data_IF_255117158760
#
_entry.id   IF_255117158760
#
_cell.length_a   1.000
_cell.length_b   1.000
_cell.length_c   1.000
_cell.angle_alpha   90.00
_cell.angle_beta   90.00
_cell.angle_gamma   90.00
#
_symmetry.space_group_name_H-M   'P 1'
#
loop_
_entity.id
_entity.type
_entity.pdbx_description
1 polymer ?
#
# COMPACT_ATOMS: atom_id res chain seq x y z
N UNK A 1 28.33 -19.02 25.15
CA UNK A 1 27.20 -19.29 24.44
C UNK A 1 27.55 -19.42 23.12
N UNK A 2 27.70 -21.10 23.03
CA UNK A 2 27.88 -21.74 21.93
C UNK A 2 27.08 -22.44 21.38
N UNK A 3 26.29 -23.10 22.20
CA UNK A 3 24.68 -24.04 21.54
C UNK A 3 23.73 -23.53 21.18
N UNK A 4 23.25 -21.98 21.15
CA UNK A 4 23.08 -21.34 20.40
C UNK A 4 22.96 -21.23 18.62
N UNK A 5 24.48 -21.30 18.61
CA UNK A 5 24.62 -20.98 16.86
C UNK A 5 25.18 -21.89 16.28
N UNK A 6 25.34 -22.64 16.69
CA UNK A 6 25.22 -24.57 16.23
C UNK A 6 24.29 -25.05 15.66
N UNK A 7 22.79 -25.19 16.50
CA UNK A 7 21.50 -25.06 16.75
C UNK A 7 20.86 -24.12 15.26
N UNK A 8 21.11 -23.20 15.61
CA UNK A 8 20.98 -21.68 14.21
C UNK A 8 21.53 -22.28 12.80
N UNK A 9 22.76 -23.01 12.75
CA UNK A 9 23.63 -23.57 11.73
C UNK A 9 22.69 -24.93 10.95
N UNK A 10 22.48 -25.78 11.79
CA UNK A 10 21.89 -26.86 11.41
C UNK A 10 19.99 -27.01 11.30
N UNK A 11 19.80 -25.35 11.21
CA UNK A 11 18.20 -25.81 10.73
C UNK A 11 17.71 -25.99 9.84
N UNK A 12 17.58 -27.04 8.90
CA UNK A 12 16.98 -27.88 7.83
C UNK A 12 15.55 -27.93 7.46
N UNK A 13 15.20 -26.74 6.81
CA UNK A 13 13.95 -27.01 6.37
C UNK A 13 13.62 -27.90 5.57
N UNK A 14 12.65 -28.71 6.09
CA UNK A 14 11.85 -29.66 5.33
C UNK A 14 11.24 -29.47 3.94
N UNK A 15 10.98 -30.61 3.42
CA UNK A 15 9.64 -30.43 2.31
C UNK A 15 8.59 -30.07 2.77
N UNK A 16 8.31 -30.58 3.64
CA UNK A 16 6.73 -30.89 4.10
C UNK A 16 6.80 -29.16 5.20
N UNK A 17 7.63 -28.71 5.24
CA UNK A 17 7.76 -27.04 5.67
C UNK A 17 7.85 -26.56 4.81
N UNK A 18 7.95 -26.45 3.91
CA UNK A 18 8.10 -25.97 2.54
C UNK A 18 6.57 -25.65 1.74
N UNK A 19 5.71 -27.01 1.89
CA UNK A 19 4.39 -27.14 1.81
C UNK A 19 3.82 -26.46 2.70
N UNK A 20 3.79 -26.46 3.81
CA UNK A 20 3.42 -25.70 5.11
C UNK A 20 3.28 -24.20 4.92
N UNK A 21 4.72 -23.65 4.39
CA UNK A 21 4.87 -22.24 4.51
C UNK A 21 4.00 -21.79 2.90
N UNK A 22 3.92 -22.83 2.00
CA UNK A 22 3.43 -22.42 0.42
C UNK A 22 1.89 -22.21 1.04
N UNK A 23 1.49 -23.41 1.55
CA UNK A 23 -0.19 -23.36 2.02
C UNK A 23 -0.62 -22.09 2.93
N UNK A 24 0.13 -22.04 3.71
CA UNK A 24 0.02 -20.78 4.52
C UNK A 24 -0.17 -19.66 3.96
N UNK A 25 0.99 -19.39 2.84
CA UNK A 25 0.89 -17.89 2.35
C UNK A 25 -0.23 -17.72 1.53
N UNK A 26 -0.62 -19.05 0.41
CA UNK A 26 -1.78 -18.91 -0.78
C UNK A 26 -2.51 -18.94 0.20
N UNK A 27 -3.19 -19.31 1.86
CA UNK A 27 -4.75 -18.59 2.62
C UNK A 27 -4.28 -17.27 2.91
N UNK A 28 -3.35 -16.33 3.16
CA UNK A 28 -2.60 -15.17 3.36
C UNK A 28 -3.21 -14.83 2.48
N UNK A 29 -2.53 -14.64 1.16
CA UNK A 29 -3.18 -14.18 -0.47
C UNK A 29 -4.24 -14.31 -0.42
N UNK A 30 -4.91 -14.98 -0.65
CA UNK A 30 -6.49 -15.33 -0.80
C UNK A 30 -7.22 -14.30 0.04
N UNK A 31 -6.97 -13.89 1.13
CA UNK A 31 -7.51 -13.24 2.19
C UNK A 31 -7.21 -11.53 1.40
N UNK A 32 -6.06 -11.46 1.55
CA UNK A 32 -5.86 -9.99 0.90
C UNK A 32 -6.35 -9.84 -0.43
N UNK A 33 -6.40 -10.70 -1.64
CA UNK A 33 -7.18 -10.47 -2.52
C UNK A 33 -8.56 -10.56 -2.75
N UNK A 34 -9.11 -11.26 -1.67
CA UNK A 34 -10.21 -10.50 -1.14
C UNK A 34 -10.62 -8.96 -1.06
N UNK A 35 -9.87 -9.11 0.48
CA UNK A 35 -9.63 -7.64 0.87
C UNK A 35 -9.75 -6.67 -0.25
N UNK A 36 -8.57 -6.65 -1.27
CA UNK A 36 -8.43 -5.92 -2.24
C UNK A 36 -9.92 -4.99 -3.08
N UNK A 37 -10.07 -6.98 -3.53
CA UNK A 37 -11.66 -6.67 -4.23
C UNK A 37 -12.77 -5.79 -3.39
N UNK A 38 -12.98 -5.93 -2.23
CA UNK A 38 -13.87 -5.48 -1.51
C UNK A 38 -13.63 -3.79 -1.41
N UNK A 39 -12.55 -3.03 -1.35
CA UNK A 39 -12.33 -2.50 -1.02
C UNK A 39 -12.05 -1.43 -3.24
N UNK A 40 -12.21 -2.51 -4.11
CA UNK A 40 -12.42 -1.98 -5.10
C UNK A 40 -14.51 -2.10 -5.48
N UNK A 41 -14.64 -2.76 -4.86
CA UNK A 41 -16.42 -2.77 -4.53
C UNK A 41 -16.94 -1.29 -4.02
N UNK A 42 -15.79 -1.50 -2.78
CA UNK A 42 -16.61 0.38 -1.99
C UNK A 42 -16.36 1.30 -2.93
N UNK A 43 -15.62 1.21 -3.89
CA UNK A 43 -15.08 2.64 -4.80
C UNK A 43 -15.92 2.23 -5.87
N UNK A 44 -17.03 1.40 -6.56
CA UNK A 44 -17.59 1.24 -7.13
C UNK A 44 -19.04 1.64 -6.58
N UNK A 45 -19.65 1.10 -5.43
CA UNK A 45 -20.77 1.91 -4.56
C UNK A 45 -20.24 3.81 -4.56
N UNK A 46 -19.24 3.94 -4.43
CA UNK A 46 -19.14 5.45 -4.74
C UNK A 46 -19.28 6.09 -5.99
N UNK A 47 -19.32 5.72 -6.73
CA UNK A 47 -19.68 6.11 -7.91
C UNK A 47 -21.13 5.90 -8.19
N UNK A 48 -22.26 5.00 -7.88
CA UNK A 48 -23.37 4.81 -7.60
C UNK A 48 -23.60 6.19 -7.16
N UNK A 49 -23.14 7.05 -6.07
CA UNK A 49 -24.01 8.02 -5.28
C UNK A 49 -24.19 9.58 -6.18
N UNK A 50 -25.19 10.00 -6.27
CA UNK A 50 -25.36 11.34 -6.67
C UNK A 50 -24.34 12.32 -6.51
N UNK A 51 -24.16 12.07 -5.79
CA UNK A 51 -22.87 13.46 -4.96
C UNK A 51 -21.45 13.83 -6.10
N UNK A 52 -21.12 12.14 -6.56
CA UNK A 52 -20.06 12.02 -7.00
C UNK A 52 -20.02 12.81 -8.10
N UNK A 53 -20.73 13.21 -8.81
CA UNK A 53 -21.31 14.06 -10.30
C UNK A 53 -21.12 15.67 -9.81
N UNK A 54 -21.14 15.69 -8.73
CA UNK A 54 -20.76 17.41 -8.66
C UNK A 54 -19.18 17.75 -8.00
N UNK A 55 -18.42 18.91 -7.91
CA UNK A 55 -17.66 19.15 -7.32
C UNK A 55 -17.59 19.21 -6.04
N UNK A 56 -19.03 19.86 -5.05
CA UNK A 56 -18.90 19.81 -4.12
C UNK A 56 -19.28 18.12 -3.26
N UNK A 57 -20.27 17.36 -3.79
CA UNK A 57 -20.10 16.20 -3.66
C UNK A 57 -18.93 15.15 -3.57
N UNK A 58 -18.39 15.90 -4.72
CA UNK A 58 -16.78 14.93 -4.60
C UNK A 58 -15.75 15.20 -3.77
N UNK A 59 -16.03 16.47 -3.38
CA UNK A 59 -15.18 17.38 -2.25
C UNK A 59 -15.28 16.59 -0.81
N UNK A 60 -16.57 15.98 -0.72
CA UNK A 60 -17.52 15.33 1.11
C UNK A 60 -16.68 13.89 0.71
N UNK A 61 -17.29 13.49 -0.49
CA UNK A 61 -16.82 12.00 -0.62
C UNK A 61 -15.50 11.76 -0.65
N UNK A 62 -14.55 12.80 -1.04
CA UNK A 62 -12.82 12.73 -0.87
C UNK A 62 -12.61 12.22 0.76
N UNK A 63 -13.21 13.90 1.57
CA UNK A 63 -12.89 13.86 2.89
C UNK A 63 -13.41 12.29 3.96
N UNK A 64 -14.31 12.02 3.27
CA UNK A 64 -14.84 10.86 4.33
C UNK A 64 -14.37 9.26 4.00
N UNK A 65 -13.80 9.43 2.79
CA UNK A 65 -13.75 7.93 2.31
C UNK A 65 -12.20 7.81 1.65
N UNK A 66 -11.27 9.02 1.14
CA UNK A 66 -10.04 8.71 0.92
C UNK A 66 -9.01 8.52 1.77
N UNK A 67 -8.20 7.67 1.57
CA UNK A 67 -6.83 7.10 2.22
C UNK A 67 -5.89 8.52 1.82
N UNK A 68 -6.14 8.99 0.66
CA UNK A 68 -4.77 10.00 0.67
C UNK A 68 -5.04 11.53 1.56
N UNK A 69 -3.90 11.82 1.38
CA UNK A 69 -3.22 12.84 2.49
C UNK A 69 -3.95 14.40 2.01
N UNK A 70 -4.62 14.67 0.59
CA UNK A 70 -5.57 15.55 0.01
C UNK A 70 -7.10 15.43 0.23
N UNK A 71 -7.13 13.72 1.15
CA UNK A 71 -8.43 14.07 1.31
C UNK A 71 -8.90 14.92 2.01
N UNK A 72 -8.38 15.37 3.27
CA UNK A 72 -8.66 16.84 3.94
C UNK A 72 -9.22 18.05 3.14
N UNK A 73 -8.42 18.09 1.67
CA UNK A 73 -8.77 19.33 1.36
C UNK A 73 -10.01 18.92 -0.13
N UNK A 74 -10.52 17.81 0.32
CA UNK A 74 -11.84 17.43 -0.71
C UNK A 74 -10.87 16.33 -1.77
N UNK A 75 -9.96 15.98 -1.65
CA UNK A 75 -9.33 15.56 -2.91
C UNK A 75 -8.21 16.26 -3.82
N UNK A 76 -8.64 17.31 -3.70
CA UNK A 76 -7.76 18.23 -4.67
C UNK A 76 -6.19 17.60 -4.18
N UNK A 77 -5.58 17.46 -5.57
CA UNK A 77 -3.79 16.77 -5.66
C UNK A 77 -3.64 18.07 -6.39
N UNK A 78 -4.01 18.75 -7.20
CA UNK A 78 -2.50 20.13 -7.89
C UNK A 78 -3.42 20.04 -8.91
N UNK A 79 -2.79 20.50 -9.78
CA UNK A 79 -3.00 20.97 -12.06
C UNK A 79 -2.00 20.59 -12.83
N UNK A 80 -2.13 19.35 -13.17
CA UNK A 80 -1.47 18.23 -14.51
C UNK A 80 -1.99 18.41 -15.81
N UNK A 81 -1.35 18.15 -16.58
CA UNK A 81 -1.44 17.97 -17.88
C UNK A 81 -2.29 16.27 -17.95
N UNK A 82 -3.24 16.22 -18.76
CA UNK A 82 -3.63 14.68 -19.27
C UNK A 82 -2.51 13.62 -19.33
N UNK A 83 -0.98 14.00 -19.81
CA UNK A 83 -0.03 12.77 -19.62
C UNK A 83 0.63 12.61 -18.75
N UNK A 84 0.44 13.43 -17.85
CA UNK A 84 1.14 13.56 -16.10
C UNK A 84 0.14 13.10 -15.47
N UNK A 85 -1.15 13.09 -15.62
CA UNK A 85 -2.56 12.30 -15.08
C UNK A 85 -2.06 10.59 -15.04
N UNK A 86 -2.02 10.65 -16.48
CA UNK A 86 -2.15 9.24 -16.83
C UNK A 86 -1.00 8.50 -16.27
N UNK A 87 0.19 9.43 -16.41
CA UNK A 87 1.61 8.68 -15.84
C UNK A 87 1.18 8.18 -13.85
N UNK A 88 0.58 9.48 -13.51
CA UNK A 88 0.34 9.08 -12.07
C UNK A 88 -0.35 7.70 -11.86
N UNK A 89 -1.30 7.75 -12.51
CA UNK A 89 -2.27 6.53 -12.10
C UNK A 89 -2.02 5.38 -12.88
N UNK A 90 -0.84 5.09 -13.53
CA UNK A 90 -0.34 3.79 -14.39
C UNK A 90 -1.37 3.80 -15.64
N UNK A 91 -2.02 4.73 -15.98
CA UNK A 91 -2.69 4.86 -17.31
C UNK A 91 -2.13 4.64 -18.54
N UNK A 92 -2.60 4.41 -19.76
CA UNK A 92 -2.14 4.65 -21.47
C UNK A 92 -2.38 6.46 -21.21
N UNK A 93 -3.55 6.62 -20.96
CA UNK A 93 -4.46 7.84 -21.06
C UNK A 93 -5.36 8.31 -20.78
N UNK A 94 -5.53 10.25 -20.28
CA UNK A 94 -6.22 10.04 -19.14
C UNK A 94 -7.71 11.20 -20.26
N UNK A 95 -8.71 10.63 -20.48
CA UNK A 95 -9.66 11.56 -21.33
C UNK A 95 -10.62 11.99 -20.60
N UNK A 96 -10.65 12.23 -19.43
CA UNK A 96 -11.85 12.57 -18.46
C UNK A 96 -12.25 14.10 -18.51
N UNK A 97 -13.46 14.49 -19.04
CA UNK A 97 -13.79 15.66 -19.19
C UNK A 97 -13.46 16.98 -17.53
N UNK A 98 -13.48 18.37 -17.93
CA UNK A 98 -13.91 19.18 -16.99
C UNK A 98 -15.10 18.85 -16.23
N UNK A 99 -15.35 18.78 -15.23
CA UNK A 99 -16.72 18.78 -14.63
C UNK A 99 -16.75 16.99 -14.60
N UNK A 100 -16.48 16.51 -14.98
CA UNK A 100 -16.62 14.78 -15.26
C UNK A 100 -16.11 14.05 -13.83
N UNK A 101 -16.36 12.96 -13.85
CA UNK A 101 -15.98 11.97 -12.66
C UNK A 101 -15.68 11.10 -13.30
N UNK A 102 -14.16 9.84 -13.16
CA UNK A 102 -14.13 8.72 -13.84
C UNK A 102 -14.90 7.58 -13.32
N UNK A 103 -14.11 6.42 -14.09
CA UNK A 103 -15.18 5.27 -13.44
C UNK A 103 -13.21 5.19 -11.97
N UNK A 104 -13.13 3.67 -11.86
CA UNK A 104 -12.09 3.48 -10.80
C UNK A 104 -11.27 2.94 -11.54
N UNK A 105 -9.93 3.78 -11.66
CA UNK A 105 -8.48 3.40 -12.29
C UNK A 105 -7.72 2.70 -11.19
N UNK A 106 -7.05 1.70 -11.43
CA UNK A 106 -6.11 0.57 -10.75
C UNK A 106 -5.07 0.62 -10.79
N UNK A 107 -3.81 0.84 -10.32
CA UNK A 107 -2.49 0.78 -10.33
C UNK A 107 -2.34 -0.52 -9.35
N UNK A 108 -1.19 -1.12 -9.17
CA UNK A 108 -0.61 -2.22 -8.43
C UNK A 108 -0.74 -1.80 -6.63
N UNK A 109 -0.67 -0.35 -6.41
CA UNK A 109 -0.76 -0.02 -5.08
C UNK A 109 -1.98 0.62 -4.95
N UNK A 110 -2.48 1.02 -5.40
CA UNK A 110 -3.90 2.25 -5.60
C UNK A 110 -5.25 1.73 -5.99
N UNK A 111 -6.53 1.98 -5.51
CA UNK A 111 -7.44 2.35 -6.69
C UNK A 111 -8.11 3.75 -6.52
N UNK A 112 -8.30 4.30 -7.86
CA UNK A 112 -8.51 6.19 -8.01
C UNK A 112 -9.78 5.91 -8.29
N UNK A 113 -10.65 7.36 -8.10
CA UNK A 113 -11.79 7.69 -8.78
C UNK A 113 -11.24 9.12 -8.97
N UNK A 114 -11.16 9.67 -10.32
CA UNK A 114 -10.84 10.86 -10.54
C UNK A 114 -11.92 11.71 -10.84
N UNK A 115 -11.48 12.93 -10.82
CA UNK A 115 -12.37 14.24 -11.29
C UNK A 115 -11.84 15.60 -11.63
N UNK A 116 -12.03 15.70 -12.57
CA UNK A 116 -11.02 17.27 -13.40
C UNK A 116 -12.12 18.32 -12.76
N UNK A 117 -11.53 19.42 -12.13
CA UNK A 117 -12.41 20.41 -11.59
C UNK A 117 -12.74 21.41 -12.92
N UNK A 118 -11.23 22.06 -13.22
CA UNK A 118 -11.22 22.92 -14.03
C UNK A 118 -10.12 22.85 -14.78
N UNK A 119 -10.27 23.57 -16.18
CA UNK A 119 -9.01 23.75 -16.50
C UNK A 119 -8.12 25.18 -16.69
N UNK A 120 -6.64 25.05 -16.54
CA UNK A 120 -5.87 26.40 -15.95
C UNK A 120 -5.16 26.59 -17.34
N UNK A 121 -4.67 27.66 -17.01
CA UNK A 121 -4.23 28.40 -18.46
C UNK A 121 -2.41 27.52 -17.95
N UNK A 122 -2.15 27.37 -19.31
CA UNK A 122 -0.59 26.89 -19.35
C UNK A 122 0.44 27.75 -18.33
N UNK A 123 1.24 26.96 -18.32
CA UNK A 123 2.22 27.61 -17.53
C UNK A 123 3.26 28.56 -18.15
N UNK A 124 3.49 28.82 -19.57
CA UNK A 124 4.18 29.35 -20.42
C UNK A 124 3.49 29.12 -21.66
N UNK A 125 3.16 30.74 -22.19
CA UNK A 125 2.56 30.60 -23.61
C UNK A 125 3.65 29.46 -24.20
N UNK A 126 2.01 29.34 -25.38
CA UNK A 126 2.18 28.09 -26.42
C UNK A 126 2.49 26.51 -25.57
N UNK A 127 2.65 26.60 -24.34
CA UNK A 127 2.23 25.32 -23.38
C UNK A 127 1.14 24.58 -23.36
N UNK A 128 1.22 23.11 -22.68
CA UNK A 128 0.39 22.38 -22.83
C UNK A 128 -1.02 23.24 -22.03
N UNK A 129 -2.35 22.53 -21.72
CA UNK A 129 -3.42 22.97 -20.84
C UNK A 129 -3.33 22.18 -19.83
N UNK A 130 -3.81 22.65 -18.57
CA UNK A 130 -3.29 21.75 -17.83
C UNK A 130 -4.84 21.71 -16.70
N UNK A 131 -4.94 20.65 -15.93
CA UNK A 131 -6.16 20.45 -15.69
C UNK A 131 -6.23 20.28 -14.00
N UNK A 132 -6.98 21.25 -13.33
CA UNK A 132 -7.27 20.91 -11.73
C UNK A 132 -7.67 19.88 -11.60
N UNK A 133 -6.97 18.56 -10.86
CA UNK A 133 -7.71 17.59 -10.98
C UNK A 133 -7.74 17.16 -9.17
N UNK A 134 -9.04 16.14 -8.66
CA UNK A 134 -9.19 15.63 -7.40
C UNK A 134 -9.58 14.26 -7.49
N UNK A 135 -9.02 13.06 -6.70
CA UNK A 135 -9.31 11.90 -6.49
C UNK A 135 -9.60 11.76 -5.36
N UNK A 136 -10.08 10.62 -5.34
CA UNK A 136 -10.70 9.76 -4.24
C UNK A 136 -9.80 8.49 -3.92
N UNK A 137 -9.14 8.30 -3.50
CA UNK A 137 -7.30 7.23 -3.45
C UNK A 137 -8.35 6.07 -2.36
N UNK A 138 -7.85 4.84 -2.34
CA UNK A 138 -7.87 3.55 -1.75
C UNK A 138 -6.77 2.99 -1.85
N UNK A 139 -5.73 2.71 -0.60
CA UNK A 139 -4.69 1.95 -0.85
C UNK A 139 -4.90 0.61 -1.33
N UNK A 140 -4.62 -0.38 -1.77
CA UNK A 140 -4.55 -2.04 -1.85
C UNK A 140 -3.43 -2.18 -1.11
N UNK A 141 -3.64 -3.62 -0.52
CA UNK A 141 -2.78 -4.27 0.39
C UNK A 141 -1.95 -4.88 -0.43
N UNK A 142 -0.40 -4.70 -0.08
CA UNK A 142 0.27 -5.72 -1.15
C UNK A 142 0.75 -6.88 -1.16
N UNK A 143 0.70 -7.54 -2.55
CA UNK A 143 0.64 -9.08 -2.40
C UNK A 143 1.73 -9.56 -2.74
N UNK A 144 2.38 -9.45 -1.56
CA UNK A 144 4.30 -10.41 -1.59
C UNK A 144 3.97 -11.53 -2.46
N UNK A 145 4.78 -12.07 -3.29
CA UNK A 145 5.27 -13.44 -3.68
C UNK A 145 5.74 -14.24 -3.40
N UNK A 146 5.84 -15.76 -3.00
CA UNK A 146 6.83 -16.52 -2.19
C UNK A 146 7.47 -16.76 -3.90
N UNK A 147 9.27 -16.88 -3.95
CA UNK A 147 9.96 -17.63 -4.80
C UNK A 147 9.39 -18.91 -5.25
N UNK A 148 9.29 -19.15 -6.43
CA UNK A 148 8.78 -20.30 -6.96
C UNK A 148 10.11 -21.60 -6.89
N UNK A 149 11.32 -21.37 -7.02
CA UNK A 149 12.34 -21.78 -6.69
C UNK A 149 12.49 -22.07 -5.00
N UNK A 150 12.24 -23.66 -4.52
CA UNK A 150 12.51 -23.82 -3.59
C UNK A 150 13.56 -23.77 -2.44
N UNK A 151 14.70 -23.87 -3.45
CA UNK A 151 16.15 -23.36 -2.56
C UNK A 151 16.36 -21.89 -2.08
N UNK A 152 15.60 -21.18 -2.74
CA UNK A 152 15.41 -19.94 -2.73
C UNK A 152 14.32 -19.65 -1.33
N UNK A 153 13.54 -20.12 -1.67
CA UNK A 153 12.30 -20.58 -0.58
C UNK A 153 12.87 -20.73 0.82
N UNK A 154 13.54 -21.81 0.64
CA UNK A 154 14.66 -22.22 2.14
C UNK A 154 15.21 -21.55 2.24
N UNK A 155 15.78 -20.58 1.52
CA UNK A 155 16.72 -19.98 1.95
C UNK A 155 15.85 -18.97 2.80
N UNK A 156 14.95 -18.19 1.72
CA UNK A 156 13.76 -16.83 2.61
C UNK A 156 13.56 -17.45 4.31
N UNK A 157 12.86 -18.37 4.15
CA UNK A 157 11.98 -19.30 5.21
C UNK A 157 13.46 -19.21 6.66
N UNK A 158 14.33 -20.20 6.24
CA UNK A 158 15.16 -19.96 7.63
C UNK A 158 16.01 -18.22 7.58
N UNK A 159 16.19 -17.74 6.94
CA UNK A 159 16.46 -16.73 7.62
C UNK A 159 15.31 -15.82 8.36
N UNK A 160 14.34 -15.88 8.14
CA UNK A 160 12.64 -15.79 8.67
C UNK A 160 12.81 -15.59 9.79
N UNK A 161 13.00 -17.37 10.09
CA UNK A 161 13.35 -17.83 11.45
C UNK A 161 14.26 -17.51 12.60
N UNK A 162 15.51 -17.16 11.68
CA UNK A 162 17.20 -16.74 12.56
C UNK A 162 16.55 -15.22 13.15
N UNK A 163 15.77 -14.34 11.90
CA UNK A 163 15.62 -13.08 12.44
C UNK A 163 14.14 -13.61 13.62
N UNK A 164 13.43 -13.98 13.81
CA UNK A 164 12.21 -14.08 14.37
C UNK A 164 12.97 -14.27 15.97
N UNK A 165 13.73 -15.41 16.07
CA UNK A 165 14.56 -15.89 17.23
C UNK A 165 15.60 -14.71 17.51
N UNK A 166 16.02 -13.93 17.09
CA UNK A 166 17.31 -13.09 17.63
C UNK A 166 15.89 -11.76 17.77
N UNK A 167 15.06 -11.46 17.16
CA UNK A 167 14.04 -10.86 18.19
C UNK A 167 13.57 -10.78 19.66
N UNK A 168 13.40 -12.42 19.44
CA UNK A 168 13.06 -13.24 20.68
C UNK A 168 13.68 -13.39 21.86
N UNK A 169 14.93 -13.82 21.35
CA UNK A 169 16.09 -13.50 22.30
C UNK A 169 16.45 -11.99 22.65
N UNK A 170 16.38 -10.88 21.63
CA UNK A 170 16.78 -9.39 22.45
C UNK A 170 15.17 -9.16 23.03
N UNK A 171 14.20 -9.48 22.90
CA UNK A 171 13.53 -9.23 23.93
C UNK A 171 13.50 -9.64 25.46
N UNK A 172 14.16 -11.09 25.42
CA UNK A 172 13.89 -11.76 26.46
C UNK A 172 15.56 -10.90 27.59
N UNK A 173 16.20 -10.82 26.78
CA UNK A 173 17.74 -10.40 26.77
C UNK A 173 17.11 -8.41 27.76
N UNK A 174 16.72 -7.73 26.95
CA UNK A 174 15.75 -6.67 27.73
C UNK A 174 15.18 -6.96 28.99
N UNK A 175 14.35 -7.75 28.71
CA UNK A 175 13.83 -8.18 30.31
C UNK A 175 14.27 -8.38 31.01
N UNK A 176 15.24 -9.10 31.33
CA UNK A 176 16.09 -10.05 32.05
C UNK A 176 16.93 -8.71 32.46
N UNK A 177 17.44 -8.23 31.89
CA UNK A 177 18.23 -6.76 32.03
C UNK A 177 18.25 -5.70 32.63
N UNK A 178 18.39 -4.59 33.15
CA UNK A 178 18.12 -3.47 33.04
C UNK A 178 18.94 -2.59 31.74
N UNK A 179 18.90 -2.59 30.75
CA UNK A 179 19.16 -2.06 29.62
C UNK A 179 18.71 -0.66 29.59
N UNK A 180 19.44 0.34 30.25
CA UNK A 180 19.73 1.73 30.04
C UNK A 180 20.69 2.23 28.78
N UNK A 181 20.15 2.87 28.27
CA UNK A 181 21.11 3.52 26.68
C UNK A 181 21.31 5.06 27.16
N UNK A 182 22.23 5.78 27.25
CA UNK A 182 22.58 7.04 27.21
C UNK A 182 21.85 7.81 26.70
N UNK A 183 21.61 6.82 24.82
CA UNK A 183 21.11 7.32 24.03
C UNK A 183 19.43 7.62 24.15
N UNK A 184 18.96 6.13 24.56
CA UNK A 184 17.53 6.55 24.99
C UNK A 184 17.24 6.20 26.41
N UNK A 185 17.58 6.93 27.74
CA UNK A 185 17.23 7.15 28.97
C UNK A 185 16.23 6.44 29.59
N UNK A 186 14.79 6.20 28.91
CA UNK A 186 14.05 6.06 29.42
C UNK A 186 13.44 4.12 28.94
N UNK A 187 14.83 3.93 28.25
CA UNK A 187 14.69 2.30 28.16
C UNK A 187 13.80 2.55 26.31
N UNK A 188 14.13 0.94 25.66
CA UNK A 188 13.60 0.77 24.77
C UNK A 188 12.11 0.38 24.92
N UNK A 189 10.70 1.08 24.69
CA UNK A 189 9.36 0.55 24.71
C UNK A 189 9.62 0.18 23.31
N UNK A 190 9.07 -1.02 23.04
CA UNK A 190 8.56 -1.45 22.18
C UNK A 190 7.05 -2.20 22.13
N UNK A 191 6.26 -0.94 21.46
CA UNK A 191 4.53 -1.24 21.36
C UNK A 191 4.40 -2.41 20.18
#
# INVERSE_FOLDING_TARGET
>A
MKLNEDMIRSLVISEEELKAVRAGHKRRMAILIQTNKDRRLEMEELLAKPEIKTDRGFKLLAKNHSDGIEAKRGGVVGTFTREEVALEIDEKEFTVAVGETSGVFESPTALRIMRVLKEEAPEKEGGAARFQVAQILRGKVPIEELPEDDDKLRELVKTEFEMKRLQSFAVELLNKHDVTSPLFPQGFAFD
#
